data_IF_082791853528
#
_entry.id   IF_082791853528
#
_cell.length_a   1.000
_cell.length_b   1.000
_cell.length_c   1.000
_cell.angle_alpha   90.00
_cell.angle_beta   90.00
_cell.angle_gamma   90.00
#
_symmetry.space_group_name_H-M   'P 1'
#
loop_
_entity.id
_entity.type
_entity.pdbx_description
1 polymer ?
#
# COMPACT_ATOMS: atom_id res chain seq x y z
N UNK A 1 -9.47 -14.04 19.66
CA UNK A 1 -9.77 -13.28 18.72
C UNK A 1 -9.74 -11.57 19.10
N UNK A 2 -8.30 -10.92 18.79
CA UNK A 2 -7.95 -9.77 19.28
C UNK A 2 -9.04 -9.01 19.11
N UNK A 3 -10.02 -8.50 20.24
CA UNK A 3 -10.71 -7.15 19.87
C UNK A 3 -9.71 -5.87 18.98
N UNK A 4 -9.61 -5.52 18.21
CA UNK A 4 -8.85 -4.31 17.75
C UNK A 4 -9.63 -3.42 18.58
N UNK A 5 -9.21 -2.49 19.42
CA UNK A 5 -9.76 -1.17 19.37
C UNK A 5 -10.24 -0.40 18.48
N UNK A 6 -10.78 0.58 18.38
CA UNK A 6 -11.25 1.49 17.39
C UNK A 6 -10.35 2.94 17.44
N UNK A 7 -9.56 2.72 18.71
CA UNK A 7 -7.83 3.94 18.50
C UNK A 7 -6.87 2.75 17.77
N UNK A 8 -6.82 1.89 17.58
CA UNK A 8 -5.30 0.84 16.98
C UNK A 8 -6.07 1.33 15.55
N UNK A 9 -7.12 1.08 15.35
CA UNK A 9 -7.95 1.29 13.68
C UNK A 9 -7.72 2.67 13.16
N UNK A 10 -7.86 3.63 14.19
CA UNK A 10 -7.90 5.22 13.73
C UNK A 10 -5.97 5.33 13.69
N UNK A 11 -5.33 5.03 14.56
CA UNK A 11 -4.05 4.92 14.17
C UNK A 11 -3.02 4.34 12.97
N UNK A 12 -3.25 3.57 12.79
CA UNK A 12 -3.22 2.44 11.66
C UNK A 12 -3.97 3.09 10.05
N UNK A 13 -5.08 3.93 10.20
CA UNK A 13 -5.63 4.17 9.10
C UNK A 13 -4.81 5.78 8.54
N UNK A 14 -4.57 6.32 9.84
CA UNK A 14 -3.64 7.64 9.86
C UNK A 14 -2.28 7.71 9.13
N UNK A 15 -1.88 6.55 9.25
CA UNK A 15 -0.63 5.78 8.89
C UNK A 15 -0.65 5.25 7.59
N UNK A 16 -1.55 4.77 7.06
CA UNK A 16 -1.82 4.38 5.64
C UNK A 16 -2.18 5.55 4.70
N UNK A 17 -2.97 6.29 5.09
CA UNK A 17 -3.04 7.40 4.78
C UNK A 17 -2.05 8.56 4.37
N UNK A 18 -0.80 8.85 5.62
CA UNK A 18 0.13 9.42 4.99
C UNK A 18 0.80 8.53 4.02
N UNK A 19 1.14 7.52 4.01
CA UNK A 19 1.75 6.72 3.14
C UNK A 19 1.11 6.95 1.56
N UNK A 20 -0.26 6.51 1.16
CA UNK A 20 -0.91 7.03 0.03
C UNK A 20 -0.65 8.82 -0.11
N UNK A 21 -0.43 9.77 0.69
CA UNK A 21 -0.22 11.05 0.36
C UNK A 21 1.50 10.98 -0.17
N UNK A 22 1.86 10.22 0.73
CA UNK A 22 2.83 10.36 -0.43
C UNK A 22 3.83 9.98 -1.49
N UNK A 23 2.84 8.74 -1.76
CA UNK A 23 2.78 8.30 -3.39
C UNK A 23 1.52 9.32 -4.21
N UNK A 24 1.24 10.39 -3.65
CA UNK A 24 0.68 11.71 -4.58
C UNK A 24 -0.53 10.69 -4.62
N UNK A 25 -1.25 9.91 -3.75
CA UNK A 25 -2.90 9.29 -4.61
C UNK A 25 -3.62 10.29 -3.66
N UNK A 26 -4.72 10.90 -4.40
CA UNK A 26 -5.89 11.59 -4.33
C UNK A 26 -6.46 11.23 -2.98
N UNK A 27 -7.73 12.03 -2.50
CA UNK A 27 -8.44 11.03 -1.56
C UNK A 27 -9.22 9.90 -1.80
N UNK A 28 -9.65 10.18 -3.76
CA UNK A 28 -10.66 9.16 -3.84
C UNK A 28 -9.73 7.94 -4.10
N UNK A 29 -8.79 8.34 -4.69
CA UNK A 29 -7.84 6.86 -4.73
C UNK A 29 -7.70 6.45 -3.64
N UNK A 30 -7.29 7.30 -2.50
CA UNK A 30 -7.00 6.67 -0.92
C UNK A 30 -8.04 6.37 -0.54
N UNK A 31 -9.47 6.77 -0.83
CA UNK A 31 -10.33 5.85 -0.21
C UNK A 31 -10.84 4.19 -0.83
N UNK A 32 -10.51 4.39 -2.70
CA UNK A 32 -10.83 3.37 -2.85
C UNK A 32 -9.92 2.33 -2.45
N UNK A 33 -8.63 2.29 -2.55
CA UNK A 33 -7.49 1.53 -1.91
C UNK A 33 -7.78 1.31 -0.43
N UNK A 34 -7.98 1.85 0.70
CA UNK A 34 -8.32 1.44 1.57
C UNK A 34 -9.65 0.71 2.00
N UNK A 35 -10.37 1.63 1.50
CA UNK A 35 -11.56 0.74 1.72
C UNK A 35 -12.75 1.81 2.72
N UNK A 36 -13.46 1.43 3.04
CA UNK A 36 -14.38 2.32 3.68
C UNK A 36 -15.16 1.25 5.46
N UNK A 37 -14.91 -0.11 5.43
CA UNK A 37 -15.79 -1.02 6.07
C UNK A 37 -14.23 -1.65 7.25
N UNK A 38 -15.30 -1.95 8.34
CA UNK A 38 -14.18 -1.95 9.55
C UNK A 38 -13.77 -3.45 9.56
N UNK A 39 -14.07 -3.91 8.60
CA UNK A 39 -13.13 -5.44 8.48
C UNK A 39 -12.21 -5.56 7.28
N UNK A 40 -12.35 -5.26 6.41
CA UNK A 40 -11.70 -5.40 4.96
C UNK A 40 -10.49 -4.05 5.04
N UNK A 41 -11.10 -3.12 5.86
CA UNK A 41 -10.22 -1.66 5.51
C UNK A 41 -8.70 -2.24 6.40
N UNK A 42 -8.83 -2.72 7.24
CA UNK A 42 -7.77 -3.39 8.48
C UNK A 42 -6.83 -4.04 7.18
N UNK A 43 -7.14 -4.97 6.42
CA UNK A 43 -6.16 -5.89 5.84
C UNK A 43 -5.81 -4.82 5.21
N UNK A 44 -6.40 -3.91 3.81
CA UNK A 44 -6.31 -3.19 3.31
C UNK A 44 -4.57 -2.15 4.04
N UNK A 45 -5.04 -1.85 4.90
CA UNK A 45 -4.15 -0.96 5.55
C UNK A 45 -2.83 -1.39 5.79
N UNK A 46 -2.81 -2.96 6.71
CA UNK A 46 -1.94 -3.64 6.87
C UNK A 46 -0.79 -3.92 5.59
N UNK A 47 -1.69 -4.48 4.44
CA UNK A 47 -0.77 -4.34 3.31
C UNK A 47 -0.15 -3.12 2.62
N UNK A 48 -0.92 -2.39 2.58
CA UNK A 48 -0.17 -0.75 2.94
C UNK A 48 0.98 -0.32 3.41
N UNK A 49 0.92 -0.28 4.57
CA UNK A 49 1.91 -0.22 5.17
C UNK A 49 3.46 -1.88 5.02
N UNK A 50 2.39 -2.81 4.58
CA UNK A 50 3.34 -3.39 4.36
C UNK A 50 4.24 -3.83 2.98
N UNK A 51 3.80 -2.71 1.71
CA UNK A 51 4.21 -2.37 0.52
C UNK A 51 5.13 -1.10 0.96
N UNK A 52 4.99 -0.32 1.62
CA UNK A 52 5.35 0.60 2.00
C UNK A 52 7.04 0.55 2.79
N UNK A 53 6.74 -0.56 3.46
CA UNK A 53 8.60 -0.94 4.19
C UNK A 53 9.17 -2.09 3.40
N UNK A 54 8.45 -2.66 2.73
CA UNK A 54 9.16 -3.46 1.89
C UNK A 54 9.81 -2.54 0.69
N UNK A 55 9.20 -1.53 0.40
CA UNK A 55 9.94 -0.55 -0.67
C UNK A 55 11.17 0.21 0.10
N UNK A 56 11.39 0.87 1.57
CA UNK A 56 12.10 0.65 1.79
C UNK A 56 12.86 0.08 1.93
N UNK A 57 12.92 -1.40 2.41
CA UNK A 57 14.05 -2.22 2.38
C UNK A 57 14.83 -2.80 1.00
N UNK A 58 13.82 -2.28 0.16
CA UNK A 58 14.64 -2.78 -1.57
C UNK A 58 15.53 -1.58 -2.05
N UNK A 59 14.72 -0.06 -1.94
CA UNK A 59 15.43 1.04 -2.25
C UNK A 59 15.99 1.70 -1.47
N UNK A 60 17.51 2.61 -2.13
CA UNK A 60 17.79 2.96 -0.72
C UNK A 60 17.91 4.45 -0.49
N UNK A 61 16.48 4.97 -1.03
CA UNK A 61 16.19 6.18 -0.86
C UNK A 61 14.55 6.17 -0.67
N UNK A 62 13.68 6.99 -0.52
CA UNK A 62 12.57 6.87 0.15
C UNK A 62 12.27 7.62 -1.24
N UNK A 63 13.00 8.41 -1.75
CA UNK A 63 11.97 8.85 -2.86
C UNK A 63 12.09 7.82 -4.28
N UNK A 64 13.28 6.93 -3.99
CA UNK A 64 12.75 6.04 -5.50
C UNK A 64 11.91 5.09 -4.75
N UNK A 65 11.94 4.56 -3.39
CA UNK A 65 10.34 3.87 -3.28
C UNK A 65 9.16 4.57 -3.41
N UNK A 66 8.91 5.37 -3.72
CA UNK A 66 7.54 6.66 -3.63
C UNK A 66 7.64 6.45 -5.02
N UNK A 67 8.67 6.38 -5.82
CA UNK A 67 8.31 6.80 -7.14
C UNK A 67 7.92 5.23 -7.95
N UNK A 68 8.54 4.22 -7.38
CA UNK A 68 8.78 3.05 -8.37
C UNK A 68 6.90 2.31 -8.15
N UNK A 69 6.40 2.87 -7.67
CA UNK A 69 4.65 3.20 -7.49
C UNK A 69 3.96 3.18 -8.78
N UNK A 70 4.56 4.37 -9.04
CA UNK A 70 4.02 5.11 -10.36
C UNK A 70 5.12 4.47 -11.63
N UNK A 71 5.80 3.56 -11.66
CA UNK A 71 6.90 3.31 -12.56
C UNK A 71 6.15 2.28 -13.38
N UNK A 72 6.45 2.13 -14.77
CA UNK A 72 5.87 1.08 -15.62
C UNK A 72 6.24 -0.59 -14.95
N UNK A 73 5.28 -1.38 -15.05
CA UNK A 73 6.71 -2.45 -14.20
C UNK A 73 6.38 -3.65 -15.62
N UNK A 74 7.18 -4.29 -16.00
CA UNK A 74 7.04 -5.69 -16.89
C UNK A 74 6.27 -6.71 -16.46
N UNK A 75 6.72 -6.88 -14.63
CA UNK A 75 5.87 -8.01 -13.90
C UNK A 75 4.38 -7.81 -13.90
N UNK A 76 4.02 -6.85 -14.21
CA UNK A 76 2.24 -6.50 -13.97
C UNK A 76 1.70 -5.91 -15.75
N UNK A 77 2.45 -6.45 -16.47
CA UNK A 77 1.69 -6.35 -17.73
C UNK A 77 2.48 -4.76 -18.30
N UNK A 78 3.06 -3.94 -18.22
CA UNK A 78 3.79 -2.93 -18.19
C UNK A 78 2.80 -1.67 -17.77
N UNK A 79 1.89 -1.87 -16.49
CA UNK A 79 1.02 -1.31 -15.69
C UNK A 79 1.39 -0.73 -15.02
N UNK A 80 1.90 0.26 -13.92
CA UNK A 80 2.24 1.02 -12.58
C UNK A 80 1.74 -0.02 -11.58
N UNK A 81 2.51 -0.54 -10.81
CA UNK A 81 2.32 -0.88 -9.27
C UNK A 81 0.85 -0.33 -8.47
N UNK A 82 0.95 1.39 -8.89
CA UNK A 82 -0.44 2.21 -8.39
C UNK A 82 -1.62 1.49 -9.03
N UNK A 83 -1.85 1.06 -10.35
CA UNK A 83 -2.62 0.87 -11.42
C UNK A 83 -3.10 -0.58 -10.48
N UNK A 84 -2.17 -1.57 -10.84
CA UNK A 84 -2.40 -2.87 -10.18
C UNK A 84 -3.13 -2.86 -9.14
N UNK A 85 -3.02 -2.18 -8.13
CA UNK A 85 -3.32 -1.45 -6.45
C UNK A 85 -4.92 -1.33 -6.38
N UNK A 86 -5.17 -0.19 -7.36
CA UNK A 86 -5.95 0.13 -7.30
C UNK A 86 -7.77 -0.55 -7.95
N UNK A 87 -7.11 -1.46 -8.70
CA UNK A 87 -8.22 -2.08 -9.50
C UNK A 87 -8.16 -3.95 -8.73
N UNK A 88 -7.71 -3.65 -7.46
CA UNK A 88 -7.91 -4.69 -6.31
C UNK A 88 -6.65 -5.61 -6.30
N UNK A 89 -5.71 -5.29 -7.01
CA UNK A 89 -4.14 -6.36 -6.97
C UNK A 89 -3.24 -5.75 -5.92
N UNK A 90 -3.95 -5.13 -4.57
CA UNK A 90 -2.64 -5.16 -3.59
C UNK A 90 -2.26 -6.35 -2.73
N UNK A 91 -3.23 -7.04 -2.42
CA UNK A 91 -2.08 -8.35 -1.72
C UNK A 91 -1.36 -9.06 -2.87
N UNK A 92 -1.35 -9.10 -4.20
CA UNK A 92 -0.41 -9.75 -5.46
C UNK A 92 0.69 -8.31 -5.31
N UNK A 93 0.57 -7.15 -5.48
CA UNK A 93 1.60 -6.62 -5.17
C UNK A 93 2.99 -6.68 -4.02
N UNK A 94 1.95 -6.70 -2.83
CA UNK A 94 2.29 -7.15 -1.20
C UNK A 94 3.69 -8.59 -1.38
N UNK A 95 2.69 -9.51 -1.88
CA UNK A 95 3.64 -10.61 -2.22
C UNK A 95 4.93 -10.89 -3.09
N UNK A 96 4.36 -9.86 -4.20
CA UNK A 96 5.45 -9.89 -5.06
C UNK A 96 6.60 -9.47 -4.28
N UNK A 97 6.75 -7.98 -3.42
CA UNK A 97 7.66 -7.33 -3.04
C UNK A 97 8.19 -8.09 -2.09
N UNK A 98 7.59 -8.96 -1.23
CA UNK A 98 7.62 -9.79 -0.26
C UNK A 98 8.88 -10.68 -0.55
N UNK A 99 8.87 -11.10 -1.65
CA UNK A 99 9.74 -12.14 -2.90
C UNK A 99 11.22 -11.16 -3.25
N UNK A 100 10.92 -10.17 -3.12
CA UNK A 100 11.90 -9.33 -3.41
C UNK A 100 13.05 -8.62 -2.39
N UNK A 101 12.29 -8.82 -1.35
CA UNK A 101 13.45 -8.35 -0.29
C UNK A 101 14.24 -9.60 0.62
N UNK A 102 14.79 -10.32 -0.51
CA UNK A 102 16.22 -11.42 -0.58
C UNK A 102 17.14 -10.78 -0.74
#
# INVERSE_FOLDING_TARGET
MATYTSQDTETALRVARNVCNAWGLSDHETSTLLGTGDGEQLERISCVIGIYKSLRTIFQTDQQADAWVRRPNRAFGGQTALEVMLNGGLADIRRYLAGQEQ
#
